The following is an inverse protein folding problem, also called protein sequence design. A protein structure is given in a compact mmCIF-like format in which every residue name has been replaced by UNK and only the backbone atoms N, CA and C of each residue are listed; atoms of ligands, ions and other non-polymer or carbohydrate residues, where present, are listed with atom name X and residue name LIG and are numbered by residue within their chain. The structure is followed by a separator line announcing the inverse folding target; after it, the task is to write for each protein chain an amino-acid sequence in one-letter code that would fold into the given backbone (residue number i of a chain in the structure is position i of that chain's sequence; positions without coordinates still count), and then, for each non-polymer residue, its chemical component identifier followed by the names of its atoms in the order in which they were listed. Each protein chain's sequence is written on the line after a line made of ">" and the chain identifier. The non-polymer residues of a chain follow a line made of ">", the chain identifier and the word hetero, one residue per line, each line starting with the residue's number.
data_IF_458130736113
#
_entry.id   IF_458130736113
#
_cell.length_a   1.000
_cell.length_b   1.000
_cell.length_c   1.000
_cell.angle_alpha   90.00
_cell.angle_beta   90.00
_cell.angle_gamma   90.00
#
_symmetry.space_group_name_H-M   'P 1'
#
loop_
_entity.id
_entity.type
_entity.pdbx_description
1 polymer ?
#
# COMPACT_ATOMS: atom_id res chain seq x y z
N UNK A 1 8.04 -9.14 4.79
CA UNK A 1 9.39 -9.28 4.43
C UNK A 1 10.02 -10.52 4.14
N UNK A 2 9.65 -12.00 4.92
CA UNK A 2 10.10 -13.24 4.27
C UNK A 2 9.31 -13.56 3.05
N UNK A 3 8.16 -12.90 2.94
CA UNK A 3 7.45 -13.07 1.64
C UNK A 3 8.20 -12.32 0.28
N UNK A 4 8.54 -11.75 0.48
CA UNK A 4 9.57 -10.30 -0.17
C UNK A 4 10.84 -10.91 -0.63
N UNK A 5 11.41 -11.68 0.00
CA UNK A 5 12.67 -11.93 0.08
C UNK A 5 12.68 -13.14 -0.83
N UNK A 6 11.61 -14.08 -0.66
CA UNK A 6 11.46 -14.87 -1.49
C UNK A 6 10.80 -15.06 -2.81
N UNK A 7 10.22 -13.59 -3.10
CA UNK A 7 9.89 -13.07 -4.58
C UNK A 7 11.03 -12.61 -5.24
N UNK A 8 12.11 -11.78 -4.24
CA UNK A 8 13.22 -12.08 -5.06
C UNK A 8 14.47 -12.96 -5.42
N UNK A 9 14.11 -14.02 -4.47
CA UNK A 9 14.70 -15.08 -4.94
C UNK A 9 14.47 -15.80 -6.34
N UNK A 10 13.07 -15.39 -6.48
CA UNK A 10 12.57 -16.65 -7.76
C UNK A 10 12.57 -15.52 -9.28
N UNK A 11 12.61 -14.62 -8.77
CA UNK A 11 12.80 -13.10 -9.97
C UNK A 11 14.21 -13.54 -10.24
N UNK A 12 13.87 -13.25 -12.30
CA UNK A 12 15.19 -13.26 -12.83
C UNK A 12 15.78 -12.02 -12.74
N UNK A 13 17.51 -11.32 -13.07
CA UNK A 13 17.80 -10.67 -12.73
C UNK A 13 16.76 -9.74 -13.99
N UNK A 14 17.15 -8.47 -13.25
CA UNK A 14 15.93 -7.43 -14.53
C UNK A 14 14.48 -7.47 -14.35
N UNK A 15 14.17 -8.32 -13.72
CA UNK A 15 12.35 -8.74 -12.80
C UNK A 15 11.69 -7.84 -12.36
N UNK A 16 10.55 -7.40 -12.61
CA UNK A 16 9.80 -6.37 -11.91
C UNK A 16 9.27 -7.33 -10.84
N UNK A 17 9.21 -7.06 -9.77
CA UNK A 17 8.06 -6.73 -8.02
C UNK A 17 7.11 -5.55 -8.31
N UNK A 18 5.63 -6.41 -8.52
CA UNK A 18 4.72 -5.08 -7.85
C UNK A 18 4.16 -5.94 -6.81
N UNK A 19 4.54 -4.82 -5.52
CA UNK A 19 3.98 -5.41 -4.07
C UNK A 19 2.84 -4.44 -3.78
N UNK A 20 2.02 -5.38 -3.29
CA UNK A 20 0.89 -4.44 -2.84
C UNK A 20 0.55 -4.64 -1.21
N UNK A 21 0.36 -3.55 -0.74
CA UNK A 21 0.43 -3.65 1.24
C UNK A 21 -1.40 -2.82 1.10
N UNK A 22 -1.31 -2.98 2.42
CA UNK A 22 -2.51 -2.10 3.18
C UNK A 22 -1.82 -0.84 3.91
N UNK A 23 -2.42 0.39 4.07
CA UNK A 23 -2.02 1.24 4.77
C UNK A 23 -2.07 0.90 6.37
N UNK A 24 -1.06 1.52 6.73
CA UNK A 24 -1.63 1.57 8.47
C UNK A 24 -2.37 2.83 8.75
N UNK A 25 -2.96 3.62 8.24
CA UNK A 25 -4.28 5.15 7.96
C UNK A 25 -5.33 4.54 7.48
N UNK A 26 -5.63 2.54 6.65
CA UNK A 26 -6.72 2.35 6.20
C UNK A 26 -7.85 2.74 7.22
N UNK A 27 -7.52 2.13 8.06
CA UNK A 27 -8.69 1.79 9.30
C UNK A 27 -9.45 3.56 9.69
N UNK A 28 -8.10 3.88 9.83
CA UNK A 28 -8.62 5.04 10.42
C UNK A 28 -9.16 6.46 9.77
N UNK A 29 -8.87 6.08 8.73
CA UNK A 29 -9.75 7.13 7.27
C UNK A 29 -10.98 6.24 7.16
N UNK A 30 -11.24 5.37 7.40
CA UNK A 30 -12.41 4.94 6.87
C UNK A 30 -12.99 4.96 8.24
N UNK A 31 -12.71 4.47 9.53
CA UNK A 31 -13.35 5.26 11.10
C UNK A 31 -13.69 6.20 10.99
N UNK A 32 -13.08 7.36 10.17
CA UNK A 32 -13.20 8.88 10.45
C UNK A 32 -14.30 9.15 9.70
N UNK A 33 -14.42 8.36 8.50
CA UNK A 33 -15.54 8.61 7.23
C UNK A 33 -17.08 8.22 8.30
N UNK A 34 -16.81 7.30 8.71
CA UNK A 34 -17.95 6.51 8.70
C UNK A 34 -18.27 6.36 10.35
N UNK A 35 -17.14 7.40 11.10
CA UNK A 35 -17.65 8.17 12.47
C UNK A 35 -16.96 6.69 13.70
N UNK A 36 -16.55 5.37 13.67
CA UNK A 36 -16.42 4.37 13.92
C UNK A 36 -15.48 4.82 15.04
N UNK A 37 -14.51 5.71 14.48
CA UNK A 37 -13.40 5.91 16.08
C UNK A 37 -14.25 6.54 16.83
N UNK A 38 -15.47 6.62 17.36
CA UNK A 38 -16.01 6.78 18.81
C UNK A 38 -15.84 5.52 19.60
N UNK A 39 -16.02 4.56 18.76
CA UNK A 39 -16.07 3.60 19.46
C UNK A 39 -14.64 3.41 19.71
N UNK A 40 -14.46 2.36 21.71
CA UNK A 40 -13.17 2.56 22.33
C UNK A 40 -12.02 1.77 21.59
N UNK A 41 -13.40 0.23 21.39
CA UNK A 41 -12.16 -0.47 20.77
C UNK A 41 -11.77 -0.53 19.58
N UNK A 42 -12.72 0.20 18.79
CA UNK A 42 -12.00 0.28 16.55
C UNK A 42 -11.10 1.56 17.00
N UNK A 43 -11.10 2.65 17.70
CA UNK A 43 -10.39 3.74 18.45
C UNK A 43 -8.93 2.72 18.65
N UNK A 44 -8.51 2.07 19.53
CA UNK A 44 -7.65 1.39 20.08
C UNK A 44 -7.21 0.50 19.27
N UNK A 45 -7.78 -0.33 18.08
CA UNK A 45 -7.32 -1.23 16.88
C UNK A 45 -6.61 0.26 15.79
N UNK A 46 -6.98 1.07 15.94
CA UNK A 46 -6.73 2.10 14.89
C UNK A 46 -5.10 2.93 15.68
N UNK A 47 -4.96 3.02 16.66
CA UNK A 47 -4.00 3.54 17.42
C UNK A 47 -2.81 2.65 17.26
N UNK A 48 -3.40 1.15 17.39
CA UNK A 48 -1.95 -0.10 17.20
C UNK A 48 -1.77 -0.06 16.33
N UNK A 49 -2.33 -0.28 14.77
CA UNK A 49 -2.05 -0.02 13.36
C UNK A 49 -1.31 1.00 13.01
N UNK A 50 -1.58 2.43 13.47
CA UNK A 50 -0.93 3.64 13.33
C UNK A 50 0.73 3.68 14.06
N UNK A 51 0.57 2.76 15.28
CA UNK A 51 2.21 3.21 15.90
C UNK A 51 2.91 1.62 15.58
N UNK A 52 2.06 0.83 15.34
CA UNK A 52 3.05 -0.25 15.08
C UNK A 52 3.03 -1.44 13.93
N UNK A 53 1.73 -0.70 13.60
CA UNK A 53 1.09 -1.86 12.11
C UNK A 53 1.06 -3.09 12.40
N UNK A 54 -0.07 -3.20 13.32
CA UNK A 54 -0.45 -4.32 13.70
C UNK A 54 -1.98 -4.17 14.01
N UNK A 55 -2.53 -4.62 12.76
CA UNK A 55 -4.19 -4.88 13.05
C UNK A 55 -4.04 -6.06 13.48
N UNK A 56 -5.37 -6.25 14.65
CA UNK A 56 -5.92 -6.91 15.78
C UNK A 56 -7.70 -6.77 15.65
N UNK A 57 -8.46 -7.87 15.15
CA UNK A 57 -9.63 -7.64 15.17
C UNK A 57 -10.15 -7.64 16.20
N UNK A 58 -11.28 -6.27 16.66
CA UNK A 58 -11.77 -6.17 18.09
C UNK A 58 -12.73 -7.05 17.60
N UNK A 59 -13.21 -7.25 19.11
CA UNK A 59 -14.13 -8.02 19.25
C UNK A 59 -15.60 -8.20 19.04
N UNK A 60 -15.98 -6.75 19.14
CA UNK A 60 -17.06 -6.25 18.74
C UNK A 60 -17.04 -5.85 17.71
N UNK A 61 -16.20 -6.19 16.87
CA UNK A 61 -16.03 -5.90 15.08
C UNK A 61 -15.98 -6.91 14.36
N UNK A 62 -16.68 -8.20 14.17
CA UNK A 62 -16.94 -9.36 13.12
C UNK A 62 -16.73 -8.61 12.01
N UNK A 63 -16.09 -9.13 11.11
CA UNK A 63 -15.78 -9.08 9.23
C UNK A 63 -14.64 -8.15 9.08
N UNK A 64 -13.81 -7.64 10.06
CA UNK A 64 -12.55 -7.13 9.53
C UNK A 64 -11.62 -7.88 10.05
N UNK A 65 -10.27 -8.05 9.58
CA UNK A 65 -9.58 -9.00 9.67
C UNK A 65 -8.76 -9.13 10.60
N UNK A 66 -8.78 -10.82 11.03
CA UNK A 66 -8.06 -11.35 11.89
C UNK A 66 -6.53 -10.95 13.11
N UNK A 67 -6.15 -11.08 11.65
CA UNK A 67 -4.36 -10.34 11.77
C UNK A 67 -3.95 -9.94 10.88
N UNK A 68 -3.25 -8.94 10.84
CA UNK A 68 -2.27 -8.25 9.47
C UNK A 68 -1.56 -7.23 10.06
N UNK A 69 -0.12 -7.57 9.46
CA UNK A 69 0.62 -6.12 9.23
C UNK A 69 -0.20 -4.92 7.83
N UNK A 70 0.25 -4.10 8.34
CA UNK A 70 -0.48 -2.78 7.92
C UNK A 70 0.94 -1.94 7.75
N UNK A 71 1.30 -1.62 6.97
CA UNK A 71 2.54 -1.04 6.59
C UNK A 71 2.21 0.66 6.52
N UNK A 72 3.08 0.70 7.96
CA UNK A 72 3.55 2.30 8.00
C UNK A 72 4.22 2.98 6.36
N UNK A 73 4.00 4.60 6.17
CA UNK A 73 4.94 5.29 5.54
C UNK A 73 6.33 4.92 5.62
N UNK A 74 6.47 4.32 4.27
CA UNK A 74 8.20 3.98 3.89
C UNK A 74 8.52 2.08 4.10
N UNK A 75 7.42 1.71 5.11
CA UNK A 75 7.93 0.36 4.81
C UNK A 75 7.84 -0.69 4.19
N UNK A 76 7.22 -0.95 3.25
CA UNK A 76 6.59 -1.39 2.12
C UNK A 76 8.30 -0.94 1.53
N UNK A 77 8.67 0.02 1.01
CA UNK A 77 9.97 0.43 0.29
C UNK A 77 11.00 0.12 1.02
N UNK A 78 11.12 0.12 2.28
CA UNK A 78 12.32 -0.12 2.93
C UNK A 78 12.71 -2.19 2.91
N UNK A 79 11.62 -2.61 3.28
CA UNK A 79 11.20 -4.15 2.82
C UNK A 79 12.24 -4.29 1.83
N UNK A 80 11.28 -4.11 0.32
CA UNK A 80 12.17 -4.37 -0.75
C UNK A 80 13.55 -3.98 -1.03
N UNK A 81 14.42 -3.05 -0.57
CA UNK A 81 15.33 -2.16 -0.44
C UNK A 81 16.54 -4.13 0.48
N UNK A 82 15.55 -4.19 1.55
CA UNK A 82 16.17 -5.17 2.58
C UNK A 82 16.31 -6.22 1.88
N UNK A 83 15.66 -6.79 1.09
CA UNK A 83 15.99 -7.81 0.09
C UNK A 83 16.43 -8.21 -0.80
N UNK A 84 17.28 -6.72 -1.52
CA UNK A 84 18.30 -6.32 -2.19
C UNK A 84 17.45 -6.43 -3.86
N UNK A 85 15.90 -5.72 -3.39
CA UNK A 85 15.38 -5.49 -4.78
C UNK A 85 15.79 -3.63 -4.87
N UNK A 86 15.92 -2.85 -6.51
CA UNK A 86 16.20 -1.74 -6.57
C UNK A 86 14.32 -1.10 -6.43
N UNK A 87 14.18 -0.34 -5.48
CA UNK A 87 12.98 0.36 -5.31
C UNK A 87 12.88 1.42 -6.45
N UNK A 88 11.84 1.02 -6.99
CA UNK A 88 11.24 2.27 -8.25
C UNK A 88 10.73 3.38 -8.12
N UNK A 89 9.18 2.52 -7.55
CA UNK A 89 8.40 4.32 -7.28
C UNK A 89 7.39 3.28 -6.18
N UNK A 90 7.13 3.97 -5.43
CA UNK A 90 5.75 3.69 -4.20
C UNK A 90 4.41 4.52 -4.94
N UNK A 91 2.69 3.91 -5.06
CA UNK A 91 1.97 4.54 -6.28
C UNK A 91 0.95 4.25 -4.75
N UNK A 92 0.01 5.36 -4.27
CA UNK A 92 -1.49 5.27 -3.88
C UNK A 92 -2.08 5.25 -4.71
N UNK A 93 -2.79 3.64 -4.39
CA UNK A 93 -4.06 2.72 -5.90
C UNK A 93 -4.86 3.51 -5.74
N UNK A 94 -5.46 3.75 -5.29
CA UNK A 94 -7.04 4.71 -4.42
C UNK A 94 -7.13 5.71 -4.73
N UNK A 95 -5.36 6.67 -4.02
CA UNK A 95 -4.85 7.84 -3.34
C UNK A 95 -6.81 8.35 -2.76
N UNK A 96 -7.32 9.38 -3.01
CA UNK A 96 -8.03 10.08 -2.41
C UNK A 96 -9.48 9.82 -3.08
N UNK A 97 -9.34 8.75 -3.94
CA UNK A 97 -10.79 8.32 -5.15
C UNK A 97 -11.73 7.93 -4.18
N UNK A 98 -10.86 7.54 -3.21
CA UNK A 98 -12.37 5.94 -2.40
C UNK A 98 -13.15 7.20 -1.53
N UNK A 99 -12.88 8.64 -1.53
CA UNK A 99 -13.76 9.68 -0.37
C UNK A 99 -14.73 9.94 -1.91
N UNK A 100 -15.03 9.46 -3.06
CA UNK A 100 -16.01 9.89 -3.67
C UNK A 100 -17.35 9.54 -3.36
N UNK A 101 -18.29 10.57 -3.12
CA UNK A 101 -19.23 10.48 -2.02
C UNK A 101 -20.35 9.41 -3.72
N UNK A 102 -21.30 8.66 -3.13
CA UNK A 102 -22.13 7.72 -4.14
C UNK A 102 -21.14 7.15 -5.57
N UNK A 103 -19.96 6.48 -4.55
CA UNK A 103 -18.93 5.81 -5.91
C UNK A 103 -19.29 4.78 -6.60
N UNK A 104 -20.34 4.00 -6.03
CA UNK A 104 -20.83 3.02 -7.04
C UNK A 104 -21.46 3.27 -8.26
N UNK A 105 -22.40 4.20 -7.57
CA UNK A 105 -23.28 4.88 -8.76
C UNK A 105 -22.05 5.35 -9.91
N UNK A 106 -21.12 6.10 -9.67
CA UNK A 106 -19.98 6.94 -10.56
C UNK A 106 -19.57 6.69 -11.09
N UNK A 107 -19.14 4.98 -10.39
CA UNK A 107 -18.49 4.15 -10.96
C UNK A 107 -18.81 3.72 -12.57
N UNK A 108 -20.35 3.28 -12.24
CA UNK A 108 -21.20 2.68 -13.42
C UNK A 108 -21.02 3.29 -14.50
N UNK A 109 -20.67 5.09 -14.59
CA UNK A 109 -20.97 5.94 -15.17
C UNK A 109 -19.41 5.59 -15.90
N UNK A 110 -19.32 5.58 -17.28
CA UNK A 110 -18.16 5.57 -17.77
C UNK A 110 -17.41 6.97 -18.04
N UNK A 111 -18.12 8.02 -18.20
CA UNK A 111 -17.41 9.38 -18.04
C UNK A 111 -16.55 9.74 -16.53
N UNK A 112 -17.84 9.46 -15.56
CA UNK A 112 -17.25 9.78 -14.40
C UNK A 112 -16.26 8.60 -13.73
N UNK A 113 -16.07 7.74 -14.64
CA UNK A 113 -15.14 6.95 -13.74
C UNK A 113 -13.95 7.29 -14.45
N UNK A 114 -13.90 7.56 -15.55
CA UNK A 114 -12.73 8.16 -16.13
C UNK A 114 -11.88 9.44 -15.76
N UNK A 115 -13.04 9.86 -15.07
CA UNK A 115 -12.93 11.12 -14.30
C UNK A 115 -11.79 11.16 -13.37
N UNK A 116 -12.33 10.00 -12.19
CA UNK A 116 -11.97 9.67 -10.99
C UNK A 116 -10.62 8.84 -11.35
N UNK A 117 -10.50 8.09 -12.24
CA UNK A 117 -9.02 7.35 -13.14
C UNK A 117 -8.14 8.36 -13.08
N UNK A 118 -8.68 9.51 -14.05
CA UNK A 118 -7.86 10.60 -14.25
C UNK A 118 -7.16 11.41 -12.87
N UNK A 119 -8.05 11.39 -11.86
CA UNK A 119 -7.64 11.96 -11.25
C UNK A 119 -6.59 11.01 -9.84
N UNK A 120 -7.07 10.44 -9.73
CA UNK A 120 -6.12 8.99 -9.17
C UNK A 120 -4.76 8.98 -9.76
N UNK A 121 -4.53 8.83 -11.01
CA UNK A 121 -3.47 9.05 -12.29
C UNK A 121 -2.41 10.06 -11.73
N UNK A 122 -3.13 11.42 -11.77
CA UNK A 122 -2.55 12.14 -11.24
C UNK A 122 -2.09 13.02 -10.06
N UNK A 123 -1.98 12.17 -9.37
CA UNK A 123 -1.74 12.16 -7.71
C UNK A 123 -1.76 11.09 -7.05
N UNK A 124 -1.15 9.54 -7.85
CA UNK A 124 -0.93 8.34 -7.62
C UNK A 124 0.53 8.22 -6.96
N UNK A 125 1.32 9.01 -7.55
CA UNK A 125 2.82 9.13 -6.88
C UNK A 125 3.24 10.27 -6.04
N UNK A 126 2.05 11.17 -5.59
CA UNK A 126 2.21 12.25 -4.80
C UNK A 126 2.73 11.42 -3.04
N UNK A 127 3.94 12.18 -2.85
CA UNK A 127 3.69 11.90 -1.51
C UNK A 127 2.48 11.78 -0.22
N UNK A 128 2.30 13.07 -0.77
CA UNK A 128 0.72 12.92 0.55
C UNK A 128 -0.45 11.94 0.20
N UNK A 129 -0.43 11.72 -0.52
CA UNK A 129 -1.56 11.08 -1.68
C UNK A 129 -1.13 9.66 -1.03
N UNK A 130 -0.07 8.90 -0.51
CA UNK A 130 0.42 7.73 -0.15
C UNK A 130 0.03 7.17 1.10
N UNK A 131 -0.36 8.56 2.24
CA UNK A 131 -0.89 8.28 3.57
C UNK A 131 -2.86 8.33 3.23
N UNK A 132 -3.51 8.61 1.78
CA UNK A 132 -4.63 9.08 1.87
C UNK A 132 -5.24 7.86 0.95
N UNK A 133 -4.17 6.74 0.72
CA UNK A 133 -4.71 5.52 0.30
C UNK A 133 -4.81 4.86 1.09
N UNK A 134 -5.95 3.07 0.91
CA UNK A 134 -6.30 2.32 1.89
C UNK A 134 -4.93 0.91 1.33
N UNK A 135 -4.58 1.41 0.12
CA UNK A 135 -4.18 0.43 -0.18
C UNK A 135 -2.61 1.02 -1.18
N UNK A 136 -1.38 0.36 -0.81
CA UNK A 136 -0.26 1.05 -1.78
C UNK A 136 0.24 -0.17 -2.94
N UNK A 137 1.10 0.43 -4.00
CA UNK A 137 1.43 -0.26 -4.55
C UNK A 137 3.17 0.04 -5.13
N UNK A 138 3.83 -0.95 -4.29
CA UNK A 138 5.57 -0.62 -4.55
C UNK A 138 5.63 -1.82 -5.82
N UNK A 139 6.40 -0.65 -6.62
CA UNK A 139 7.01 -0.89 -8.08
C UNK A 139 8.50 -1.34 -7.69
N UNK A 140 9.24 -2.43 -7.44
CA UNK A 140 10.98 -3.05 -7.24
C UNK A 140 11.43 -3.38 -8.76
N UNK A 141 12.60 -3.47 -8.96
CA UNK A 141 13.35 -4.57 -9.75
C UNK A 141 14.82 -5.04 -9.15
N UNK A 142 14.91 -6.04 -9.51
CA UNK A 142 15.72 -7.15 -9.86
C UNK A 142 17.23 -6.41 -10.07
N UNK A 143 18.21 -6.40 -9.31
CA UNK A 143 19.14 -6.19 -9.60
C UNK A 143 19.73 -6.64 -11.14
N UNK A 144 20.30 -6.29 -12.33
CA UNK A 144 21.02 -7.29 -13.20
C UNK A 144 22.06 -7.82 -12.37
N UNK A 145 22.49 -9.02 -13.50
CA UNK A 145 24.16 -9.76 -13.15
C UNK A 145 25.34 -8.92 -13.31
N UNK A 146 25.57 -8.07 -13.12
CA UNK A 146 26.61 -7.31 -13.08
C UNK A 146 27.37 -8.19 -14.38
N UNK A 147 27.62 -7.38 -15.52
CA UNK A 147 28.86 -7.99 -16.41
C UNK A 147 30.52 -8.00 -15.70
N UNK A 148 30.92 -9.48 -15.61
CA UNK A 148 31.99 -9.39 -15.36
C UNK A 148 33.33 -8.83 -15.94
N UNK A 149 33.49 -7.65 -14.91
CA UNK A 149 34.65 -6.01 -15.63
C UNK A 149 35.67 -7.20 -16.10
N UNK A 150 36.25 -7.27 -17.61
CA UNK A 150 37.19 -7.35 -17.95
C UNK A 150 38.22 -6.40 -17.51
N UNK A 151 38.93 -7.29 -17.06
CA UNK A 151 40.55 -6.48 -16.04
C UNK A 151 41.24 -6.61 -17.46
N UNK A 152 41.92 -5.35 -18.13
CA UNK A 152 41.93 -5.50 -18.81
C UNK A 152 43.49 -5.12 -18.33
N UNK A 153 44.77 -6.07 -19.04
CA UNK A 153 45.96 -6.79 -18.22
C UNK A 153 46.75 -5.66 -19.16
#
# INVERSE_FOLDING_TARGET
>A
LAAIREAARILRPGGLLLAFGITSHASTLVGLVNWWVHDPDYFEMCRRELTEGLHLQPPNWPGLFTTAHLHRPGELEAELLEAGLAHETTLAVQGPGWLVPDFEEKWQDPEQRETILCVVRLMEADAGALGMSPHLMAVARKPGAESPTVRSD
#
